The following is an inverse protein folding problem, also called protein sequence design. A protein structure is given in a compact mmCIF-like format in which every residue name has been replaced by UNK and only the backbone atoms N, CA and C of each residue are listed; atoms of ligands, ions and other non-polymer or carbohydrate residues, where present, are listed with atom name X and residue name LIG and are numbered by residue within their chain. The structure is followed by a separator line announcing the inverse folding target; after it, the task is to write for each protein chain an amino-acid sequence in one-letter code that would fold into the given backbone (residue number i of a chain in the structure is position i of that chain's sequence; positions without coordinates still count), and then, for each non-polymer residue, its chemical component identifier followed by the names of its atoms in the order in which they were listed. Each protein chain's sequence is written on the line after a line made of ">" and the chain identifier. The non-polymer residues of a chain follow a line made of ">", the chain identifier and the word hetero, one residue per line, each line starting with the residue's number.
data_IF_045295946111
#
_entry.id   IF_045295946111
#
_cell.length_a   1.000
_cell.length_b   1.000
_cell.length_c   1.000
_cell.angle_alpha   90.00
_cell.angle_beta   90.00
_cell.angle_gamma   90.00
#
_symmetry.space_group_name_H-M   'P 1'
#
loop_
_entity.id
_entity.type
_entity.pdbx_description
1 polymer ?
#
# COMPACT_ATOMS: atom_id res chain seq x y z
N UNK A 1 -32.45 41.80 -21.47
CA UNK A 1 -32.66 40.67 -21.79
C UNK A 1 -31.50 40.49 -22.63
N UNK A 2 -30.58 40.52 -23.75
CA UNK A 2 -29.50 40.41 -23.94
C UNK A 2 -28.00 41.08 -23.52
N UNK A 3 -27.96 41.17 -22.20
CA UNK A 3 -26.41 41.63 -21.58
C UNK A 3 -26.51 40.90 -20.35
N UNK A 4 -26.66 39.97 -20.09
CA UNK A 4 -26.48 39.05 -19.17
C UNK A 4 -25.30 38.26 -19.17
N UNK A 5 -24.33 37.86 -18.20
CA UNK A 5 -23.65 36.96 -18.26
C UNK A 5 -23.47 35.81 -18.71
N UNK A 6 -24.92 35.02 -18.20
CA UNK A 6 -25.59 33.77 -18.69
C UNK A 6 -25.59 33.88 -20.20
N UNK A 7 -26.13 34.73 -20.56
CA UNK A 7 -26.73 34.57 -21.92
C UNK A 7 -24.88 34.97 -23.13
N UNK A 8 -24.80 35.09 -22.82
CA UNK A 8 -22.93 34.98 -22.99
C UNK A 8 -22.46 33.46 -22.88
N UNK A 9 -22.80 33.10 -22.10
CA UNK A 9 -22.33 31.68 -21.80
C UNK A 9 -22.68 30.78 -22.86
N UNK A 10 -24.19 30.94 -23.16
CA UNK A 10 -24.94 30.11 -24.15
C UNK A 10 -24.03 30.48 -25.54
N UNK A 11 -23.97 31.41 -25.52
CA UNK A 11 -23.60 31.45 -27.57
C UNK A 11 -22.28 30.75 -27.62
N UNK A 12 -21.31 31.29 -26.27
CA UNK A 12 -19.82 30.33 -26.06
C UNK A 12 -19.88 28.74 -26.40
N UNK A 13 -21.21 28.24 -25.81
CA UNK A 13 -21.36 26.83 -25.86
C UNK A 13 -22.01 26.63 -27.54
N UNK A 14 -22.73 27.28 -28.17
CA UNK A 14 -23.24 27.14 -29.28
C UNK A 14 -22.08 27.25 -30.78
N UNK A 15 -21.19 28.51 -30.18
CA UNK A 15 -20.04 28.87 -31.22
C UNK A 15 -19.02 27.55 -30.79
N UNK A 16 -18.58 26.88 -29.74
CA UNK A 16 -17.83 25.56 -29.34
C UNK A 16 -18.61 24.74 -30.05
N UNK A 17 -19.99 24.33 -30.36
CA UNK A 17 -20.83 23.10 -30.88
C UNK A 17 -20.48 23.72 -32.83
N UNK A 18 -20.40 24.88 -33.39
CA UNK A 18 -20.57 24.87 -34.76
C UNK A 18 -19.04 25.03 -35.21
N UNK A 19 -18.10 25.35 -33.96
CA UNK A 19 -16.76 25.14 -34.96
C UNK A 19 -15.84 23.54 -34.83
N UNK A 20 -16.83 22.80 -33.50
CA UNK A 20 -16.05 21.09 -33.12
C UNK A 20 -17.47 20.40 -33.74
N UNK A 21 -18.55 20.39 -33.89
CA UNK A 21 -19.82 19.92 -34.05
C UNK A 21 -20.40 19.08 -33.20
N UNK A 22 -21.26 18.50 -32.83
CA UNK A 22 -22.02 18.03 -31.55
C UNK A 22 -21.33 16.52 -31.60
N UNK A 23 -20.23 16.05 -32.37
CA UNK A 23 -20.09 14.75 -32.23
C UNK A 23 -18.59 14.75 -31.22
N UNK A 24 -18.03 15.93 -31.09
CA UNK A 24 -16.59 15.48 -30.43
C UNK A 24 -16.90 15.43 -29.32
N UNK A 25 -17.88 15.90 -28.29
CA UNK A 25 -17.99 16.15 -27.02
C UNK A 25 -18.54 14.68 -26.61
N UNK A 26 -19.34 14.03 -27.10
CA UNK A 26 -19.88 12.79 -26.52
C UNK A 26 -18.33 11.28 -27.21
N UNK A 27 -17.81 11.89 -27.64
CA UNK A 27 -16.27 11.20 -28.34
C UNK A 27 -15.53 11.32 -27.76
N UNK A 28 -15.50 12.76 -26.90
CA UNK A 28 -13.98 12.59 -26.30
C UNK A 28 -14.64 12.17 -24.71
N UNK A 29 -16.18 12.07 -24.16
CA UNK A 29 -16.28 11.46 -22.96
C UNK A 29 -16.26 9.96 -23.40
N UNK A 30 -16.09 9.44 -24.36
CA UNK A 30 -15.95 7.85 -24.36
C UNK A 30 -15.36 7.51 -24.29
N UNK A 31 -13.97 8.35 -25.28
CA UNK A 31 -12.11 8.38 -24.87
C UNK A 31 -11.80 8.47 -23.42
N UNK A 32 -12.28 9.34 -22.72
CA UNK A 32 -11.73 9.68 -21.82
C UNK A 32 -12.43 8.91 -20.45
N UNK A 33 -13.50 8.19 -20.70
CA UNK A 33 -14.16 6.86 -19.81
C UNK A 33 -13.39 5.98 -20.09
N UNK A 34 -13.21 5.45 -21.21
CA UNK A 34 -12.19 4.12 -21.79
C UNK A 34 -10.68 4.33 -21.14
N UNK A 35 -10.00 5.40 -21.21
CA UNK A 35 -8.66 5.72 -20.49
C UNK A 35 -8.70 5.60 -18.97
N UNK A 36 -9.83 6.28 -18.49
CA UNK A 36 -9.86 6.16 -16.86
C UNK A 36 -10.19 4.67 -16.70
N UNK A 37 -11.15 3.89 -17.10
CA UNK A 37 -11.62 2.40 -16.74
C UNK A 37 -10.46 1.85 -17.30
N UNK A 38 -9.32 2.17 -18.04
CA UNK A 38 -8.23 1.11 -18.13
C UNK A 38 -7.32 1.31 -17.58
N UNK A 39 -7.39 3.01 -16.77
CA UNK A 39 -6.32 3.37 -15.65
C UNK A 39 -6.49 2.81 -14.61
N UNK A 40 -8.13 2.78 -14.13
CA UNK A 40 -8.41 2.39 -12.41
C UNK A 40 -8.48 0.40 -12.72
N UNK A 41 -8.06 -0.26 -13.62
CA UNK A 41 -8.41 -1.35 -13.78
C UNK A 41 -6.86 -1.90 -13.26
N UNK A 42 -5.28 -0.79 -13.75
CA UNK A 42 -4.30 -1.10 -14.28
C UNK A 42 -3.71 -0.56 -12.78
N UNK A 43 -4.25 -0.10 -12.30
CA UNK A 43 -4.23 0.61 -10.78
C UNK A 43 -4.40 -0.44 -9.72
N UNK A 44 -5.39 -1.48 -10.29
CA UNK A 44 -6.20 -2.35 -9.18
C UNK A 44 -5.07 -3.37 -9.22
N UNK A 45 -4.45 -3.74 -10.19
CA UNK A 45 -3.78 -4.97 -10.99
C UNK A 45 -2.12 -4.88 -10.32
N UNK A 46 -2.28 -3.33 -10.51
CA UNK A 46 -0.69 -2.84 -10.11
C UNK A 46 -0.80 -3.24 -8.43
N UNK A 47 -1.65 -2.52 -7.74
CA UNK A 47 -2.07 -2.83 -6.22
C UNK A 47 -2.29 -4.43 -5.71
N UNK A 48 -2.49 -5.38 -6.38
CA UNK A 48 -2.75 -6.74 -6.48
C UNK A 48 -1.28 -7.16 -6.73
N UNK A 49 -0.34 -6.70 -7.48
CA UNK A 49 1.01 -7.06 -8.01
C UNK A 49 1.91 -6.88 -6.99
N UNK A 50 1.43 -5.17 -6.63
CA UNK A 50 2.54 -4.92 -5.17
C UNK A 50 2.50 -5.22 -3.64
N UNK A 51 1.19 -6.19 -3.50
CA UNK A 51 0.38 -6.61 -2.63
C UNK A 51 1.31 -8.10 -2.62
N UNK A 52 1.04 -8.69 -3.63
CA UNK A 52 1.79 -10.44 -3.64
C UNK A 52 3.29 -10.23 -3.75
N UNK A 53 4.49 -8.88 -4.54
CA UNK A 53 5.14 -8.68 -4.47
C UNK A 53 6.16 -8.20 -2.82
N UNK A 54 5.14 -7.36 -2.11
CA UNK A 54 5.04 -7.24 -0.73
C UNK A 54 4.43 -8.54 0.78
N UNK A 55 4.08 -9.56 -0.28
CA UNK A 55 4.08 -10.65 0.44
C UNK A 55 5.24 -11.71 0.86
N UNK A 56 6.82 -11.25 0.64
CA UNK A 56 8.16 -11.57 1.57
C UNK A 56 7.80 -10.90 2.25
N UNK A 57 7.74 -9.47 2.29
CA UNK A 57 7.56 -9.06 3.74
C UNK A 57 6.53 -9.27 4.71
N UNK A 58 5.83 -10.11 4.49
CA UNK A 58 4.90 -11.03 5.85
C UNK A 58 5.95 -11.97 6.46
N UNK A 59 7.06 -12.46 5.73
CA UNK A 59 7.70 -13.51 6.16
C UNK A 59 9.24 -12.99 6.81
N UNK A 60 9.31 -11.96 6.70
CA UNK A 60 10.79 -11.02 6.89
C UNK A 60 10.21 -10.43 8.82
N UNK A 61 8.94 -10.07 8.12
CA UNK A 61 8.13 -9.30 9.70
C UNK A 61 7.70 -10.58 10.90
N UNK A 62 7.52 -11.93 10.44
CA UNK A 62 7.28 -12.56 11.30
C UNK A 62 8.27 -13.55 11.31
N UNK A 63 9.64 -13.28 10.35
CA UNK A 63 11.09 -13.39 11.27
C UNK A 63 11.70 -13.22 12.27
N UNK A 64 11.48 -11.17 11.89
CA UNK A 64 11.99 -10.72 12.78
C UNK A 64 11.05 -11.32 14.44
N UNK A 65 10.34 -11.42 14.61
CA UNK A 65 9.27 -11.40 15.80
C UNK A 65 9.96 -13.31 16.39
N UNK A 66 10.00 -13.66 15.44
CA UNK A 66 10.69 -15.39 15.53
C UNK A 66 11.90 -15.36 16.14
N UNK A 67 12.41 -14.10 15.18
CA UNK A 67 14.37 -14.14 15.83
C UNK A 67 14.72 -13.32 17.44
N UNK A 68 13.52 -12.72 17.68
CA UNK A 68 13.68 -11.82 18.89
C UNK A 68 13.58 -12.74 20.13
N UNK A 69 12.31 -13.80 19.97
CA UNK A 69 11.88 -15.23 20.73
C UNK A 69 12.85 -15.83 20.95
N UNK A 70 13.73 -16.25 20.07
CA UNK A 70 14.58 -16.97 19.76
C UNK A 70 15.69 -16.62 20.79
N UNK A 71 16.22 -15.30 20.49
CA UNK A 71 17.38 -14.22 21.67
C UNK A 71 17.12 -14.28 22.89
N UNK A 72 15.66 -13.98 23.33
CA UNK A 72 15.14 -14.11 24.49
C UNK A 72 15.30 -15.26 25.55
N UNK A 73 15.14 -16.53 24.58
CA UNK A 73 15.19 -18.17 25.01
C UNK A 73 16.64 -18.61 25.02
N UNK A 74 17.86 -18.39 24.30
CA UNK A 74 18.77 -18.47 24.65
C UNK A 74 19.44 -17.26 25.69
N UNK A 75 19.02 -16.23 26.31
CA UNK A 75 19.58 -15.23 27.59
C UNK A 75 19.28 -15.96 28.57
N UNK A 76 17.93 -16.44 28.41
CA UNK A 76 17.15 -17.32 29.79
C UNK A 76 18.40 -18.94 29.53
N UNK A 77 18.49 -19.04 29.22
CA UNK A 77 19.42 -20.79 29.13
C UNK A 77 20.76 -20.52 29.54
N UNK A 78 20.94 -19.13 29.14
CA UNK A 78 22.74 -18.82 29.72
C UNK A 78 22.23 -18.76 31.06
N UNK A 79 21.36 -17.90 31.60
CA UNK A 79 21.24 -17.70 32.68
C UNK A 79 21.17 -18.38 33.71
N UNK A 80 20.18 -20.14 33.30
CA UNK A 80 20.20 -21.41 34.19
C UNK A 80 21.52 -21.66 34.37
N UNK A 81 22.04 -22.12 33.13
CA UNK A 81 23.59 -22.90 32.97
C UNK A 81 24.29 -22.04 33.86
N UNK A 82 24.63 -20.71 34.71
CA UNK A 82 25.01 -20.02 35.50
C UNK A 82 24.47 -20.42 36.58
N UNK A 83 23.07 -20.11 37.00
CA UNK A 83 22.69 -20.54 37.93
C UNK A 83 23.28 -22.01 38.44
N UNK A 84 23.31 -22.93 37.97
CA UNK A 84 23.66 -24.73 37.90
C UNK A 84 24.98 -24.76 38.42
N UNK A 85 26.03 -23.78 37.38
CA UNK A 85 27.38 -23.59 37.92
C UNK A 85 27.65 -23.00 39.21
N UNK A 86 26.85 -21.72 39.44
CA UNK A 86 27.16 -21.54 41.15
C UNK A 86 26.62 -22.36 41.87
N UNK A 87 25.72 -23.32 41.84
CA UNK A 87 24.97 -24.41 42.82
C UNK A 87 26.19 -25.41 42.60
N UNK A 88 26.61 -26.52 41.65
CA UNK A 88 27.85 -26.94 42.06
C UNK A 88 28.87 -26.40 42.70
N UNK A 89 29.16 -25.29 42.25
CA UNK A 89 30.57 -24.71 42.99
C UNK A 89 29.98 -24.65 44.43
N UNK A 90 28.85 -24.69 44.43
CA UNK A 90 28.63 -24.29 46.15
C UNK A 90 28.27 -25.86 46.78
N UNK A 91 28.01 -26.34 46.00
CA UNK A 91 27.19 -28.03 46.83
C UNK A 91 29.81 -28.69 46.69
N UNK A 92 30.18 -28.37 45.64
CA UNK A 92 31.99 -28.92 45.82
C UNK A 92 32.43 -28.17 47.52
N UNK A 93 31.72 -27.15 47.53
CA UNK A 93 32.37 -26.75 48.69
C UNK A 93 31.62 -27.23 50.39
N UNK A 94 31.12 -27.85 50.44
CA UNK A 94 30.35 -28.85 51.13
C UNK A 94 30.88 -29.92 51.35
N UNK A 95 31.19 -30.61 50.73
CA UNK A 95 32.09 -31.73 50.92
C UNK A 95 33.50 -31.91 51.04
#
# INVERSE_FOLDING_TARGET
>A
MWGSPSDWAVIIIVALILFFGTNKIPELFRSMGRALGEFKKGRLEAEMEMQQMQQPSAVVAQQGDKVAELQKQIEELQKQLEQLKKQEAQTQKQQ
#
